data_IF_298647430313
#
_entry.id   IF_298647430313
#
_cell.length_a   1.000
_cell.length_b   1.000
_cell.length_c   1.000
_cell.angle_alpha   90.00
_cell.angle_beta   90.00
_cell.angle_gamma   90.00
#
_symmetry.space_group_name_H-M   'P 1'
#
loop_
_entity.id
_entity.type
_entity.pdbx_description
1 polymer ?
#
# COMPACT_ATOMS: atom_id res chain seq x y z
N UNK A 1 16.24 -13.02 3.30
CA UNK A 1 16.90 -12.13 3.72
C UNK A 1 18.03 -11.30 2.67
N UNK A 2 17.26 -9.89 2.35
CA UNK A 2 17.93 -9.23 1.53
C UNK A 2 19.29 -8.18 2.10
N UNK A 3 20.18 -8.51 1.61
CA UNK A 3 21.43 -8.10 2.20
C UNK A 3 21.92 -6.45 0.99
N UNK A 4 22.12 -5.69 1.92
CA UNK A 4 23.03 -4.23 0.96
C UNK A 4 24.24 -4.07 1.71
N UNK A 5 25.32 -4.52 0.62
CA UNK A 5 26.68 -4.36 1.33
C UNK A 5 26.99 -5.77 2.87
N UNK A 6 26.13 -6.67 2.59
CA UNK A 6 26.10 -7.83 3.16
C UNK A 6 25.32 -7.65 4.61
N UNK A 7 24.62 -6.53 4.62
CA UNK A 7 23.57 -6.13 5.53
C UNK A 7 22.22 -6.93 5.38
N UNK A 8 21.52 -7.30 6.62
CA UNK A 8 20.03 -7.40 6.56
C UNK A 8 19.50 -6.03 5.97
N UNK A 9 18.22 -5.79 4.99
CA UNK A 9 17.63 -4.63 4.74
C UNK A 9 16.27 -4.39 5.52
N UNK A 10 15.39 -4.39 6.10
CA UNK A 10 14.45 -4.25 6.33
C UNK A 10 13.61 -3.05 5.81
N UNK A 11 14.34 -2.11 4.98
CA UNK A 11 13.66 -0.93 4.25
C UNK A 11 15.12 0.43 4.00
N UNK A 12 14.73 0.96 3.50
CA UNK A 12 15.49 2.18 3.27
C UNK A 12 15.10 3.74 3.50
N UNK A 13 15.53 4.71 4.19
CA UNK A 13 14.87 5.63 3.83
C UNK A 13 15.30 7.05 3.00
N UNK A 14 14.81 6.87 1.43
CA UNK A 14 14.83 7.66 0.49
C UNK A 14 15.05 9.08 1.09
N UNK A 15 14.59 9.48 2.02
CA UNK A 15 14.36 10.80 2.32
C UNK A 15 15.59 11.61 2.63
N UNK A 16 16.68 10.91 3.79
CA UNK A 16 17.57 11.23 4.52
C UNK A 16 18.71 10.22 3.34
N UNK A 17 18.47 9.32 2.73
CA UNK A 17 19.49 8.87 1.42
C UNK A 17 20.19 7.72 3.24
N UNK A 18 19.72 6.96 3.65
CA UNK A 18 19.79 6.02 4.95
C UNK A 18 19.34 4.82 5.51
N UNK A 19 20.08 4.06 5.90
CA UNK A 19 19.55 2.65 5.98
C UNK A 19 18.51 3.07 7.51
N UNK A 20 17.97 4.29 8.29
CA UNK A 20 17.27 4.50 9.11
C UNK A 20 15.33 4.14 8.68
N UNK A 21 14.86 3.86 8.30
CA UNK A 21 13.39 3.62 8.09
C UNK A 21 12.48 3.76 9.43
N UNK A 22 12.91 3.79 10.34
CA UNK A 22 12.15 4.09 11.96
C UNK A 22 10.64 4.79 11.53
N UNK A 23 9.46 4.62 11.98
CA UNK A 23 8.22 5.56 11.55
C UNK A 23 8.83 6.48 12.81
N UNK A 24 8.25 7.60 12.56
CA UNK A 24 8.10 8.75 13.60
C UNK A 24 6.80 9.55 13.43
N UNK A 25 6.03 9.13 12.81
CA UNK A 25 4.77 9.23 12.84
C UNK A 25 3.68 8.59 13.39
N UNK A 26 4.02 7.22 12.92
CA UNK A 26 2.70 6.40 13.28
C UNK A 26 1.84 5.43 12.17
N UNK A 27 1.76 6.26 11.25
CA UNK A 27 1.01 6.13 9.86
C UNK A 27 1.72 4.81 8.73
N UNK A 28 2.76 4.96 8.80
CA UNK A 28 3.47 3.53 8.34
C UNK A 28 3.28 2.30 8.72
N UNK A 29 3.31 2.51 10.26
CA UNK A 29 3.73 1.07 11.61
C UNK A 29 2.02 0.76 10.98
N UNK A 30 1.22 1.54 11.25
CA UNK A 30 -0.11 1.07 10.98
C UNK A 30 -0.62 0.80 9.93
N UNK A 31 0.18 0.91 8.69
CA UNK A 31 -0.23 0.17 7.58
C UNK A 31 0.55 -0.81 7.33
N UNK A 32 2.10 -1.10 8.02
CA UNK A 32 2.79 -2.31 7.98
C UNK A 32 1.93 -3.25 9.06
N UNK A 33 1.42 -2.96 10.10
CA UNK A 33 0.29 -3.80 11.01
C UNK A 33 -0.72 -4.07 10.02
N UNK A 34 -1.55 -3.63 9.28
CA UNK A 34 -2.92 -4.05 8.61
C UNK A 34 -2.31 -5.07 7.65
N UNK A 35 -1.20 -4.93 7.05
CA UNK A 35 -0.58 -5.67 5.97
C UNK A 35 0.23 -6.91 6.69
N UNK A 36 0.96 -7.14 7.78
CA UNK A 36 1.44 -7.93 7.93
C UNK A 36 1.97 -8.25 9.62
N UNK A 37 1.45 -7.91 10.85
CA UNK A 37 1.27 -7.97 12.27
C UNK A 37 1.13 -9.88 12.53
N UNK A 38 2.03 -10.34 13.05
CA UNK A 38 2.11 -11.53 12.82
C UNK A 38 0.79 -12.35 13.80
N UNK A 39 0.14 -12.84 13.09
CA UNK A 39 -1.18 -13.56 13.95
C UNK A 39 -0.57 -14.87 14.88
N UNK A 40 -1.33 -15.08 15.85
CA UNK A 40 -1.68 -16.31 16.35
C UNK A 40 -0.42 -16.30 17.07
N UNK A 41 0.17 -15.06 17.79
CA UNK A 41 0.89 -15.28 18.24
C UNK A 41 0.72 -14.70 20.37
N UNK A 42 -1.12 -14.76 20.06
CA UNK A 42 -1.30 -14.25 21.62
C UNK A 42 -0.89 -12.61 21.63
N UNK A 43 -0.60 -11.88 20.72
CA UNK A 43 -0.21 -10.20 21.00
C UNK A 43 -0.91 -9.78 20.22
N UNK A 44 -2.00 -8.65 20.82
CA UNK A 44 -1.95 -7.04 20.25
C UNK A 44 -3.04 -7.86 18.41
N UNK A 45 -2.92 -7.35 17.84
CA UNK A 45 -3.19 -7.54 16.50
C UNK A 45 -2.96 -8.36 15.35
N UNK A 46 -3.56 -8.89 14.43
CA UNK A 46 -3.09 -9.52 12.96
C UNK A 46 -3.02 -8.82 11.99
N UNK A 47 -2.25 -8.95 10.82
CA UNK A 47 -2.05 -8.54 9.73
C UNK A 47 -3.65 -9.14 8.58
N UNK A 48 -3.53 -8.83 7.76
CA UNK A 48 -4.32 -10.03 6.67
C UNK A 48 -3.26 -10.94 6.76
N UNK A 49 -1.79 -11.03 6.25
CA UNK A 49 -1.06 -11.49 5.83
C UNK A 49 0.31 -11.84 7.06
N UNK A 50 -0.15 -13.36 8.12
CA UNK A 50 0.25 -13.79 9.02
C UNK A 50 1.78 -13.80 8.94
N UNK A 51 2.24 -14.06 7.83
CA UNK A 51 3.74 -14.14 7.25
C UNK A 51 4.16 -13.98 6.40
N UNK A 52 4.10 -12.70 6.85
CA UNK A 52 4.81 -11.75 5.09
C UNK A 52 6.42 -11.34 5.72
N UNK A 53 7.32 -10.85 4.53
CA UNK A 53 8.01 -9.43 5.23
C UNK A 53 7.64 -8.41 4.26
N UNK A 54 7.99 -7.42 5.44
CA UNK A 54 7.32 -6.46 5.13
C UNK A 54 8.79 -4.88 4.75
N UNK A 55 9.23 -4.72 3.99
CA UNK A 55 10.37 -3.40 3.56
C UNK A 55 9.72 -2.19 4.00
N UNK A 56 10.40 -1.62 4.79
CA UNK A 56 10.06 0.22 5.16
C UNK A 56 10.35 0.70 4.08
N UNK A 57 9.83 1.64 3.09
CA UNK A 57 10.04 2.14 2.28
C UNK A 57 10.18 3.97 2.31
N UNK A 58 10.66 4.55 3.93
CA UNK A 58 10.67 6.10 3.72
C UNK A 58 10.92 7.07 2.78
N UNK A 59 10.23 7.79 2.99
CA UNK A 59 10.32 8.89 1.96
C UNK A 59 9.93 10.46 1.94
N UNK A 60 10.15 11.42 1.49
CA UNK A 60 10.26 12.44 1.69
C UNK A 60 8.63 13.67 1.05
N UNK A 61 7.82 12.56 0.92
CA UNK A 61 6.50 12.93 -0.18
C UNK A 61 6.75 13.40 -1.17
N UNK A 62 8.03 13.09 -1.54
CA UNK A 62 8.40 14.24 -2.77
C UNK A 62 7.85 13.21 -4.11
N UNK A 63 8.13 13.84 -5.36
CA UNK A 63 7.80 12.48 -6.73
C UNK A 63 9.52 11.79 -6.75
N UNK A 64 10.80 12.69 -6.57
CA UNK A 64 11.94 12.10 -6.78
C UNK A 64 12.12 11.00 -5.74
N UNK A 65 11.88 11.17 -4.18
CA UNK A 65 12.32 10.34 -3.51
C UNK A 65 11.12 8.82 -3.47
N UNK A 66 9.75 9.35 -4.09
CA UNK A 66 8.61 8.29 -4.21
C UNK A 66 9.36 7.58 -5.50
N UNK A 67 10.17 7.71 -6.67
CA UNK A 67 10.54 7.22 -7.59
C UNK A 67 11.65 6.19 -7.35
N UNK A 68 12.84 7.12 -6.63
CA UNK A 68 13.63 6.02 -5.86
C UNK A 68 13.21 5.11 -4.93
N UNK A 69 12.15 5.19 -4.41
CA UNK A 69 11.60 4.17 -3.60
C UNK A 69 11.08 2.84 -4.29
N UNK A 70 10.23 3.50 -5.63
CA UNK A 70 9.70 2.49 -6.90
C UNK A 70 10.64 1.79 -7.09
N UNK A 71 12.15 2.32 -7.76
CA UNK A 71 12.90 1.72 -8.37
C UNK A 71 13.86 0.69 -7.32
N UNK A 72 14.03 1.24 -5.94
CA UNK A 72 14.45 0.04 -5.15
C UNK A 72 13.61 -1.12 -5.01
N UNK A 73 12.31 -0.81 -4.92
CA UNK A 73 11.25 -2.01 -5.04
C UNK A 73 11.58 -3.30 -5.89
N UNK A 74 11.68 -2.29 -7.52
CA UNK A 74 11.99 -2.85 -8.85
C UNK A 74 13.43 -4.16 -8.89
N UNK A 75 14.48 -3.33 -8.55
CA UNK A 75 15.50 -3.87 -8.08
C UNK A 75 15.18 -5.17 -7.03
N UNK A 76 14.97 -4.90 -6.07
CA UNK A 76 15.08 -6.07 -5.26
C UNK A 76 13.98 -6.75 -5.39
N UNK A 77 13.36 -7.05 -6.49
CA UNK A 77 12.11 -7.76 -6.66
C UNK A 77 10.96 -7.93 -5.50
N UNK A 78 10.38 -6.71 -4.84
CA UNK A 78 9.41 -6.72 -4.27
C UNK A 78 8.45 -6.73 -4.68
N UNK A 79 7.37 -7.80 -4.67
CA UNK A 79 6.48 -8.27 -5.70
C UNK A 79 5.11 -7.38 -5.91
N UNK A 80 5.04 -6.67 -4.40
CA UNK A 80 3.87 -6.03 -3.82
C UNK A 80 4.41 -4.65 -3.40
N UNK A 81 3.77 -3.23 -4.03
CA UNK A 81 3.88 -2.20 -3.58
C UNK A 81 2.58 -1.63 -2.61
N UNK A 82 2.72 -1.10 -1.60
CA UNK A 82 1.50 -0.08 -0.58
C UNK A 82 1.70 1.16 -0.58
N UNK A 83 1.07 1.64 -1.39
CA UNK A 83 1.12 3.55 -1.52
C UNK A 83 -0.40 4.28 -0.76
N UNK A 84 0.04 4.17 0.54
CA UNK A 84 -0.59 5.08 1.33
C UNK A 84 -0.72 6.50 1.67
N UNK A 85 -0.88 7.21 0.50
CA UNK A 85 -0.22 8.22 0.23
C UNK A 85 -0.96 9.05 -1.34
N UNK A 86 -0.92 9.85 -1.40
CA UNK A 86 -1.57 10.50 -2.81
C UNK A 86 -1.09 12.31 -2.95
N UNK A 87 -1.26 12.65 -4.11
CA UNK A 87 -1.87 14.28 -3.88
C UNK A 87 -2.07 14.62 -5.96
N UNK A 88 -2.82 15.94 -5.72
CA UNK A 88 -3.69 16.30 -7.18
C UNK A 88 -2.13 16.42 -8.20
N UNK A 89 -1.23 16.83 -7.98
CA UNK A 89 -0.11 16.67 -8.55
C UNK A 89 0.02 15.41 -9.71
N UNK A 90 0.17 16.08 -11.09
CA UNK A 90 -0.16 14.76 -11.88
C UNK A 90 1.79 14.99 -12.34
N UNK A 91 2.59 13.68 -12.08
CA UNK A 91 3.90 13.54 -12.42
C UNK A 91 4.11 12.65 -13.38
N UNK A 92 4.52 12.64 -15.01
CA UNK A 92 4.42 11.76 -15.97
C UNK A 92 5.77 10.52 -15.36
N UNK A 93 6.81 11.27 -14.79
CA UNK A 93 8.30 10.48 -14.12
C UNK A 93 7.43 9.69 -13.19
N UNK A 94 6.68 10.10 -12.42
CA UNK A 94 6.11 8.88 -11.09
C UNK A 94 5.29 8.41 -11.47
N UNK A 95 4.51 8.07 -13.29
CA UNK A 95 3.57 7.11 -13.80
C UNK A 95 4.62 6.38 -14.32
N UNK A 96 5.56 6.68 -14.95
CA UNK A 96 6.78 6.02 -16.07
C UNK A 96 7.52 4.94 -15.00
N UNK A 97 7.56 5.28 -13.96
CA UNK A 97 8.25 4.84 -12.75
C UNK A 97 7.34 3.55 -12.47
N UNK A 98 5.88 3.69 -12.23
CA UNK A 98 5.00 3.09 -11.67
C UNK A 98 5.04 1.68 -12.86
N UNK A 99 4.77 1.88 -14.22
CA UNK A 99 4.04 1.47 -15.59
C UNK A 99 5.53 0.01 -15.48
N UNK A 100 7.04 0.60 -15.25
CA UNK A 100 7.81 0.22 -14.77
C UNK A 100 8.10 -1.03 -14.17
N UNK A 101 7.60 -0.88 -13.11
CA UNK A 101 7.31 -1.52 -11.99
C UNK A 101 6.95 -3.08 -12.37
N UNK A 102 7.75 -4.28 -11.92
CA UNK A 102 6.98 -5.30 -12.42
C UNK A 102 6.37 -6.11 -11.26
N UNK A 103 5.88 -5.51 -10.20
CA UNK A 103 5.03 -5.63 -9.00
C UNK A 103 3.44 -5.45 -9.19
N UNK A 104 2.65 -5.32 -8.05
CA UNK A 104 1.06 -4.90 -7.93
C UNK A 104 1.87 -4.29 -7.26
N UNK A 105 0.97 -3.06 -7.69
CA UNK A 105 1.12 -1.06 -6.97
C UNK A 105 -0.48 -0.97 -6.51
N UNK A 106 -0.70 -0.84 -5.32
CA UNK A 106 -1.85 -0.96 -4.15
C UNK A 106 -2.24 0.63 -3.40
N UNK A 107 -2.71 1.50 -4.46
CA UNK A 107 -2.93 2.88 -3.75
C UNK A 107 -3.97 2.74 -3.30
N UNK A 108 -4.02 4.17 -2.02
CA UNK A 108 -5.09 4.62 -1.63
C UNK A 108 -5.56 5.36 -2.88
N UNK A 109 -7.08 5.53 -2.60
CA UNK A 109 -8.04 6.49 -3.59
C UNK A 109 -7.89 8.09 -3.45
N UNK A 110 -7.96 8.01 -1.99
CA UNK A 110 -7.57 9.56 -1.44
C UNK A 110 -8.96 9.85 -0.23
N UNK A 111 -8.52 10.56 0.39
CA UNK A 111 -9.52 11.68 1.40
C UNK A 111 -10.56 12.29 1.30
N UNK A 112 -10.97 12.74 0.14
CA UNK A 112 -11.26 14.54 -0.14
C UNK A 112 -13.15 14.12 -0.61
N UNK A 113 -13.74 12.82 -0.41
CA UNK A 113 -15.13 12.53 -0.71
C UNK A 113 -14.86 12.79 -1.91
N UNK A 114 -14.31 12.82 -2.80
CA UNK A 114 -14.69 13.51 -4.54
C UNK A 114 -14.41 12.17 -5.56
N UNK A 115 -15.28 12.29 -6.74
CA UNK A 115 -15.06 11.54 -7.71
C UNK A 115 -13.53 11.73 -8.31
N UNK A 116 -12.49 10.94 -8.07
CA UNK A 116 -11.24 10.89 -8.88
C UNK A 116 -11.58 10.96 -10.75
N UNK A 117 -12.86 10.14 -11.34
CA UNK A 117 -12.72 10.71 -12.64
C UNK A 117 -13.05 11.44 -13.34
N UNK A 118 -13.19 12.74 -12.02
CA UNK A 118 -13.34 14.17 -12.39
C UNK A 118 -12.06 14.84 -12.01
N UNK A 119 -11.74 14.56 -10.68
CA UNK A 119 -10.71 15.46 -9.97
C UNK A 119 -9.80 14.41 -9.32
N UNK A 120 -8.66 13.91 -10.29
CA UNK A 120 -8.03 12.98 -10.27
C UNK A 120 -6.89 13.05 -8.86
N UNK A 121 -6.97 11.85 -8.04
CA UNK A 121 -5.46 11.50 -6.98
C UNK A 121 -4.84 10.66 -7.12
N UNK A 122 -3.40 10.91 -7.61
CA UNK A 122 -2.21 10.45 -7.95
C UNK A 122 -1.05 10.02 -6.50
N UNK A 123 -1.03 8.76 -7.08
CA UNK A 123 -0.95 7.72 -8.27
C UNK A 123 -2.03 6.76 -8.08
N UNK A 124 -3.23 6.93 -7.48
CA UNK A 124 -4.29 6.24 -7.36
C UNK A 124 -4.93 6.45 -9.17
N UNK A 125 -5.22 7.16 -9.56
CA UNK A 125 -5.74 7.42 -10.51
C UNK A 125 -4.91 7.54 -12.11
N UNK A 126 -3.26 7.00 -12.10
CA UNK A 126 -2.63 6.25 -13.41
C UNK A 126 -3.28 5.54 -13.91
N UNK A 127 -3.41 5.61 -15.13
CA UNK A 127 -3.92 4.13 -16.38
C UNK A 127 -2.12 3.91 -16.48
N UNK A 128 -2.07 2.93 -15.11
CA UNK A 128 -1.09 1.59 -15.32
C UNK A 128 -1.85 0.21 -15.01
N UNK A 129 -1.15 -0.73 -15.35
CA UNK A 129 -1.82 -2.13 -15.60
C UNK A 129 -1.78 -2.83 -14.36
N UNK A 130 -0.36 -2.62 -13.73
CA UNK A 130 -0.48 -2.85 -12.46
C UNK A 130 -0.73 -2.05 -10.93
N UNK A 131 -1.64 -0.88 -11.41
CA UNK A 131 -2.29 -0.46 -10.17
C UNK A 131 -3.18 -1.07 -10.01
N UNK A 132 -3.78 -1.02 -8.50
CA UNK A 132 -4.86 -0.86 -7.98
C UNK A 132 -5.38 0.32 -6.95
N UNK A 133 -6.35 0.49 -7.32
CA UNK A 133 -6.83 1.81 -6.54
C UNK A 133 -7.60 1.23 -5.22
N UNK A 134 -7.72 1.36 -4.45
CA UNK A 134 -8.54 1.20 -3.28
C UNK A 134 -9.91 2.02 -2.57
N UNK A 135 -10.28 2.33 -2.33
CA UNK A 135 -11.57 3.02 -1.50
C UNK A 135 -12.00 2.62 -0.47
N UNK A 136 -12.35 3.42 0.20
CA UNK A 136 -12.34 2.95 2.13
C UNK A 136 -13.91 2.86 2.28
N UNK A 137 -14.39 1.62 2.71
CA UNK A 137 -16.17 1.51 3.42
C UNK A 137 -15.75 0.95 4.64
N UNK A 138 -16.95 1.51 5.34
CA UNK A 138 -17.16 1.24 6.82
C UNK A 138 -17.52 -0.20 7.01
N UNK A 139 -17.71 -0.61 8.42
CA UNK A 139 -18.27 -2.04 8.71
C UNK A 139 -19.96 -2.57 8.42
N UNK A 140 -20.80 -1.55 7.71
CA UNK A 140 -21.83 -1.81 6.98
C UNK A 140 -21.71 -1.95 5.61
N UNK A 141 -20.35 -2.36 4.83
CA UNK A 141 -20.33 -2.17 3.51
C UNK A 141 -20.52 -0.95 2.53
N UNK A 142 -20.79 0.18 3.45
CA UNK A 142 -21.28 1.66 3.07
C UNK A 142 -20.13 2.30 2.33
N UNK A 143 -20.16 2.92 1.44
CA UNK A 143 -18.55 3.98 1.17
C UNK A 143 -18.57 5.09 2.33
N UNK A 144 -17.47 4.65 2.78
CA UNK A 144 -16.95 5.88 3.51
C UNK A 144 -17.01 7.45 3.07
N UNK A 145 -17.68 8.47 4.09
CA UNK A 145 -17.86 9.64 3.27
C UNK A 145 -16.83 10.31 2.79
N UNK A 146 -15.92 10.26 3.66
CA UNK A 146 -14.44 10.79 3.20
C UNK A 146 -13.98 9.73 1.94
N UNK A 147 -14.17 9.12 1.52
CA UNK A 147 -13.33 7.93 0.72
C UNK A 147 -13.47 8.83 -0.55
N UNK A 148 -12.46 9.16 -1.63
CA UNK A 148 -12.71 9.19 -3.17
C UNK A 148 -13.26 7.47 -3.45
N UNK A 149 -13.35 8.28 -4.78
CA UNK A 149 -14.41 6.99 -5.49
C UNK A 149 -14.37 7.76 -7.13
N UNK A 150 -14.30 6.93 -8.05
CA UNK A 150 -14.52 6.80 -9.44
C UNK A 150 -14.91 5.17 -10.18
N UNK A 151 -15.80 5.45 -11.26
CA UNK A 151 -15.67 4.42 -11.92
C UNK A 151 -14.94 3.87 -12.95
N UNK A 152 -14.06 4.72 -13.05
CA UNK A 152 -12.47 4.35 -14.47
C UNK A 152 -11.65 3.99 -13.17
N UNK A 153 -11.62 4.82 -11.85
CA UNK A 153 -10.25 5.48 -11.48
C UNK A 153 -10.17 4.30 -10.26
N UNK A 154 -10.83 4.05 -9.27
CA UNK A 154 -10.92 3.33 -8.70
C UNK A 154 -11.63 2.09 -8.62
N UNK A 155 -10.56 1.12 -8.35
CA UNK A 155 -11.23 -0.41 -9.17
C UNK A 155 -11.76 -1.64 -7.75
N UNK A 156 -11.71 -1.06 -6.50
CA UNK A 156 -12.03 -2.16 -5.24
C UNK A 156 -12.66 -0.96 -4.32
N UNK A 157 -12.96 -1.65 -3.07
CA UNK A 157 -13.35 -1.11 -1.85
C UNK A 157 -12.42 -1.98 -0.44
N UNK A 158 -12.08 -1.48 0.27
CA UNK A 158 -12.11 -2.42 1.20
C UNK A 158 -12.03 -1.62 3.20
N UNK A 159 -12.23 -2.43 3.68
CA UNK A 159 -12.30 -1.81 5.43
C UNK A 159 -11.38 -1.10 5.45
N UNK A 160 -11.65 0.35 5.71
CA UNK A 160 -11.11 2.18 6.22
C UNK A 160 -11.50 2.88 6.86
N UNK A 161 -12.76 2.35 7.93
CA UNK A 161 -12.95 3.17 9.07
C UNK A 161 -12.90 2.21 10.26
N UNK A 162 -12.30 3.46 11.31
CA UNK A 162 -11.94 2.65 12.36
C UNK A 162 -10.90 1.29 12.42
N UNK A 163 -9.94 1.07 11.45
CA UNK A 163 -9.13 0.08 11.71
C UNK A 163 -8.09 0.06 13.25
N UNK A 164 -8.31 -1.09 13.81
CA UNK A 164 -7.45 -0.92 14.72
C UNK A 164 -6.14 -1.76 14.12
N UNK A 165 -4.80 -1.02 14.29
CA UNK A 165 -3.98 -1.33 14.21
C UNK A 165 -2.23 -1.09 15.30
N UNK A 166 -0.71 -1.09 14.32
CA UNK A 166 -0.02 -0.66 15.05
C UNK A 166 0.41 0.39 15.08
N UNK A 167 0.75 1.27 16.58
CA UNK A 167 1.27 2.74 16.68
C UNK A 167 2.45 2.81 16.73
N UNK A 168 3.33 3.71 17.16
CA UNK A 168 4.50 4.19 17.80
C UNK A 168 4.24 3.59 19.30
N UNK A 169 5.83 3.04 19.41
CA UNK A 169 6.04 2.55 20.58
C UNK A 169 5.83 1.24 20.91
N UNK A 170 4.81 0.04 20.37
CA UNK A 170 3.64 -0.77 21.07
C UNK A 170 3.46 -0.86 20.98
N UNK A 171 2.27 0.77 20.98
CA UNK A 171 0.77 0.63 21.07
C UNK A 171 -0.27 0.15 19.65
N UNK A 172 -1.23 0.46 20.31
CA UNK A 172 -2.44 0.40 18.70
C UNK A 172 -3.49 1.39 19.04
N UNK A 173 -3.86 1.81 18.10
CA UNK A 173 -4.57 2.75 17.52
C UNK A 173 -5.59 2.92 16.45
N UNK A 174 -7.06 2.97 16.66
CA UNK A 174 -7.87 2.95 15.25
C UNK A 174 -7.95 4.23 14.51
N UNK A 175 -7.41 3.98 13.38
CA UNK A 175 -7.56 5.14 12.26
C UNK A 175 -8.50 5.42 11.09
N UNK A 176 -8.50 6.10 10.51
CA UNK A 176 -9.63 6.15 9.51
C UNK A 176 -8.98 6.37 7.80
N UNK A 177 -9.18 5.94 7.14
CA UNK A 177 -8.66 6.23 5.74
C UNK A 177 -8.46 5.47 4.85
N UNK A 178 -8.57 6.17 3.32
CA UNK A 178 -8.21 5.12 2.17
C UNK A 178 -6.90 4.51 2.67
N UNK A 179 -5.70 5.20 3.35
CA UNK A 179 -4.49 4.53 3.78
C UNK A 179 -4.67 3.34 4.36
N UNK A 180 -5.78 3.46 5.09
CA UNK A 180 -6.15 1.86 5.90
C UNK A 180 -6.63 1.00 5.20
N UNK A 181 -7.09 0.96 4.28
CA UNK A 181 -8.17 0.20 3.14
C UNK A 181 -6.95 -0.12 1.99
N UNK A 182 -6.03 0.47 1.70
CA UNK A 182 -5.05 -0.53 0.53
C UNK A 182 -4.35 -1.39 1.40
N UNK A 183 -3.78 -1.33 2.32
CA UNK A 183 -2.97 -2.07 2.74
C UNK A 183 -4.03 -3.84 3.05
N UNK A 184 -5.17 -3.82 3.32
CA UNK A 184 -5.84 -4.72 3.52
C UNK A 184 -5.74 -5.46 2.20
N UNK A 185 -5.87 -5.21 0.61
CA UNK A 185 -5.73 -5.41 -0.33
C UNK A 185 -4.46 -6.00 -0.41
N UNK A 186 -3.40 -5.01 -0.57
CA UNK A 186 -1.85 -5.27 -0.32
C UNK A 186 -1.61 -6.89 0.61
N UNK A 187 -2.20 -6.85 1.67
CA UNK A 187 -1.70 -7.59 2.57
C UNK A 187 -2.75 -9.34 2.00
N UNK A 188 -3.69 -9.39 1.03
CA UNK A 188 -4.48 -9.88 0.51
C UNK A 188 -3.85 -10.53 -0.67
N UNK A 189 -3.33 -9.84 -1.26
CA UNK A 189 -2.44 -9.92 -2.75
C UNK A 189 -1.30 -10.75 -2.37
N UNK A 190 -0.67 -10.69 -1.10
CA UNK A 190 0.76 -11.69 -0.73
C UNK A 190 0.33 -12.65 -0.03
N UNK A 191 -1.34 -13.04 0.55
CA UNK A 191 -1.58 -14.42 0.80
C UNK A 191 -1.43 -14.77 -0.57
N UNK A 192 -2.18 -13.89 -1.71
CA UNK A 192 -2.60 -15.11 -2.93
C UNK A 192 -1.20 -15.10 -3.80
N UNK A 193 -0.35 -14.02 -3.63
CA UNK A 193 1.35 -14.54 -4.44
C UNK A 193 2.06 -15.59 -2.95
N UNK A 194 1.84 -15.65 -1.97
CA UNK A 194 2.60 -16.69 -1.15
C UNK A 194 1.49 -18.32 -1.85
N UNK A 195 0.52 -18.44 -1.84
CA UNK A 195 -0.09 -19.93 -2.55
C UNK A 195 0.23 -20.19 -3.91
N UNK A 196 0.17 -18.75 -5.04
CA UNK A 196 0.74 -18.89 -6.04
C UNK A 196 2.02 -18.19 -6.42
N UNK A 197 3.10 -18.47 -5.87
CA UNK A 197 4.77 -18.00 -6.30
C UNK A 197 4.91 -17.54 -7.26
N UNK A 198 4.88 -18.01 -8.34
CA UNK A 198 4.68 -17.80 -10.34
C UNK A 198 3.48 -16.82 -10.81
N UNK A 199 2.40 -16.49 -10.01
CA UNK A 199 1.74 -15.57 -10.67
C UNK A 199 2.09 -14.75 -10.94
N UNK A 200 2.01 -13.97 -12.49
CA UNK A 200 1.61 -13.28 -12.74
C UNK A 200 1.09 -12.03 -12.01
N UNK A 201 1.88 -10.80 -11.90
CA UNK A 201 1.29 -9.36 -11.90
C UNK A 201 0.26 -9.11 -11.91
N UNK A 202 -0.38 -9.49 -13.18
CA UNK A 202 -1.53 -8.66 -14.17
C UNK A 202 -2.77 -9.95 -13.77
N UNK A 203 -1.96 -11.36 -13.62
CA UNK A 203 -3.22 -12.45 -13.13
C UNK A 203 -3.40 -12.07 -11.79
N UNK A 204 -2.21 -11.47 -10.51
CA UNK A 204 -2.76 -11.38 -9.18
C UNK A 204 -3.86 -10.11 -9.20
N UNK A 205 -3.52 -9.13 -10.02
CA UNK A 205 -4.66 -7.78 -9.78
C UNK A 205 -6.05 -8.33 -10.13
N UNK A 206 -6.24 -9.60 -11.34
CA UNK A 206 -7.21 -9.36 -12.06
C UNK A 206 -7.91 -10.65 -10.68
N UNK A 207 -7.44 -11.78 -10.45
CA UNK A 207 -7.82 -12.01 -9.45
C UNK A 207 -8.76 -11.60 -8.06
N UNK A 208 -7.99 -10.81 -8.03
CA UNK A 208 -8.08 -9.56 -6.59
C UNK A 208 -9.50 -8.92 -7.38
N UNK A 209 -9.77 -8.60 -8.08
CA UNK A 209 -10.41 -7.67 -8.66
C UNK A 209 -11.67 -8.83 -9.03
N UNK A 210 -11.85 -9.85 -9.58
CA UNK A 210 -12.93 -10.82 -9.85
C UNK A 210 -13.35 -11.56 -8.70
N UNK A 211 -12.80 -11.22 -7.51
CA UNK A 211 -13.09 -11.81 -6.27
C UNK A 211 -13.93 -10.83 -5.28
N UNK A 212 -13.85 -9.88 -5.95
CA UNK A 212 -14.60 -8.53 -4.77
C UNK A 212 -15.90 -8.75 -5.32
N UNK A 213 -16.77 -8.52 -4.06
CA UNK A 213 -18.90 -8.75 -4.35
C UNK A 213 -19.05 -7.32 -4.69
#
# INVERSE_FOLDING_TARGET
>A
RQTWNGRLIYGWNFADNSSDSMDIDGHGSHVAGTIGAVGNNRIGITGVCWQVRVAALKFGLDVASAIAAIDFANYYKISILNASWGGRAYSQALKDAIDQYDGLFVASAGNDGTNNDVDPMYPASYDCKNIISVAAVDPYDTLARFSNYGLKTVDIAAPGTNILSLDLAGEYSPLNGTSMAAPHVAGAAALLKSSMPNISTITLKRIILSSAM
#
